data_IF_025956959403
#
_entry.id   IF_025956959403
#
_cell.length_a   1.000
_cell.length_b   1.000
_cell.length_c   1.000
_cell.angle_alpha   90.00
_cell.angle_beta   90.00
_cell.angle_gamma   90.00
#
_symmetry.space_group_name_H-M   'P 1'
#
loop_
_entity.id
_entity.type
_entity.pdbx_description
1 polymer ?
#
# COMPACT_ATOMS: atom_id res chain seq x y z
N UNK A 1 -7.59 5.17 17.41
CA UNK A 1 -7.48 4.25 16.34
C UNK A 1 -6.27 3.42 16.38
N UNK A 2 -6.02 2.10 16.34
CA UNK A 2 -5.08 1.41 16.24
C UNK A 2 -3.99 2.07 14.79
N UNK A 3 -2.44 1.82 15.55
CA UNK A 3 -1.42 2.13 14.67
C UNK A 3 -0.90 0.73 14.05
N UNK A 4 -1.26 1.55 12.37
CA UNK A 4 -0.81 0.31 11.22
C UNK A 4 0.15 0.83 10.87
N UNK A 5 0.87 -0.22 10.35
CA UNK A 5 2.46 0.04 9.50
C UNK A 5 1.99 -0.56 7.97
N UNK A 6 2.47 0.71 7.46
CA UNK A 6 1.82 0.43 5.32
C UNK A 6 3.87 0.30 5.04
N UNK A 7 3.83 -0.55 4.48
CA UNK A 7 4.98 -0.85 3.78
C UNK A 7 4.41 -0.52 2.38
N UNK A 8 5.07 0.25 1.61
CA UNK A 8 4.58 0.18 -0.36
C UNK A 8 6.11 0.07 -0.49
N UNK A 9 5.80 -0.94 -1.21
CA UNK A 9 7.13 -1.52 -2.23
C UNK A 9 7.15 -1.64 -3.66
N UNK A 10 7.78 -1.20 -4.74
CA UNK A 10 7.56 -1.30 -6.05
C UNK A 10 8.83 -1.73 -6.72
N UNK A 11 8.32 -2.72 -7.36
CA UNK A 11 9.39 -4.07 -8.23
C UNK A 11 9.20 -4.22 -9.79
N UNK A 12 10.24 -4.12 -10.08
CA UNK A 12 10.76 -4.61 -11.55
C UNK A 12 10.93 -6.04 -12.24
N UNK A 13 11.48 -6.78 -11.13
CA UNK A 13 11.92 -8.06 -11.45
C UNK A 13 11.13 -9.15 -11.06
N UNK A 14 10.77 -9.90 -11.99
CA UNK A 14 10.06 -10.99 -11.30
C UNK A 14 10.98 -12.31 -10.49
N UNK A 15 10.50 -12.33 -9.07
CA UNK A 15 10.84 -13.36 -8.01
C UNK A 15 9.99 -14.75 -7.69
N UNK A 16 10.08 -15.71 -8.34
CA UNK A 16 9.59 -17.12 -8.10
C UNK A 16 8.89 -17.17 -6.42
N UNK A 17 9.71 -16.45 -5.41
CA UNK A 17 9.70 -16.75 -4.06
C UNK A 17 9.05 -15.62 -3.93
N UNK A 18 8.45 -14.47 -4.76
CA UNK A 18 7.46 -13.35 -4.18
C UNK A 18 7.04 -13.04 -3.33
N UNK A 19 5.72 -14.47 -3.01
CA UNK A 19 4.80 -14.59 -2.01
C UNK A 19 5.40 -14.79 -0.92
N UNK A 20 6.81 -15.40 -0.43
CA UNK A 20 7.05 -15.51 0.53
C UNK A 20 8.19 -14.41 1.02
N UNK A 21 8.56 -13.73 0.22
CA UNK A 21 9.32 -12.36 0.49
C UNK A 21 8.17 -11.37 1.04
N UNK A 22 6.92 -11.53 0.58
CA UNK A 22 6.46 -10.12 1.32
C UNK A 22 5.50 -10.74 2.44
N UNK A 23 5.77 -12.19 2.57
CA UNK A 23 5.42 -12.95 4.37
C UNK A 23 6.29 -12.86 4.89
N UNK A 24 7.46 -12.98 4.41
CA UNK A 24 8.48 -12.41 5.61
C UNK A 24 9.24 -11.15 5.97
N UNK A 25 8.72 -10.27 5.04
CA UNK A 25 8.89 -8.73 5.42
C UNK A 25 7.28 -8.60 6.16
N UNK A 26 6.29 -8.56 6.22
CA UNK A 26 5.33 -8.29 7.17
C UNK A 26 5.50 -8.82 8.33
N UNK A 27 6.18 -9.87 8.71
CA UNK A 27 6.45 -10.72 9.42
C UNK A 27 7.80 -10.07 10.57
N UNK A 28 8.38 -9.53 9.85
CA UNK A 28 10.16 -9.19 10.06
C UNK A 28 9.28 -7.96 10.69
N UNK A 29 8.73 -6.57 10.22
CA UNK A 29 7.93 -5.51 10.86
C UNK A 29 7.58 -5.57 11.64
N UNK A 30 6.19 -6.77 11.98
CA UNK A 30 5.65 -6.81 13.06
C UNK A 30 6.60 -7.06 14.44
N UNK A 31 7.61 -8.38 13.94
CA UNK A 31 8.60 -8.54 15.08
C UNK A 31 9.50 -7.45 15.81
N UNK A 32 9.96 -6.42 14.70
CA UNK A 32 10.88 -4.94 15.33
C UNK A 32 9.97 -4.10 15.90
N UNK A 33 8.63 -4.03 15.49
CA UNK A 33 7.77 -3.03 16.02
C UNK A 33 7.17 -3.25 17.33
N UNK A 34 6.94 -4.60 17.92
CA UNK A 34 6.95 -5.46 19.48
C UNK A 34 8.12 -5.75 20.49
N UNK A 35 7.73 -4.75 21.19
CA UNK A 35 9.06 -4.75 21.98
C UNK A 35 8.51 -5.78 23.33
N UNK A 36 10.25 -6.12 23.42
CA UNK A 36 10.63 -7.57 24.12
C UNK A 36 9.86 -7.30 25.52
N UNK A 37 8.84 -8.29 25.93
CA UNK A 37 7.83 -8.59 27.42
C UNK A 37 6.73 -7.93 26.76
N UNK A 38 6.32 -7.22 25.91
CA UNK A 38 5.28 -6.47 25.55
C UNK A 38 4.05 -7.26 25.17
N UNK A 39 2.65 -7.01 25.87
CA UNK A 39 1.66 -8.36 25.28
C UNK A 39 1.34 -8.27 24.15
N UNK A 40 1.15 -9.42 23.46
CA UNK A 40 0.66 -9.52 21.95
C UNK A 40 -0.86 -9.37 21.72
N UNK A 41 -1.51 -8.65 22.47
CA UNK A 41 -2.30 -7.44 22.25
C UNK A 41 -1.99 -6.15 21.41
N UNK A 42 -0.77 -6.10 21.52
CA UNK A 42 -0.08 -4.30 21.07
C UNK A 42 0.50 -5.02 20.11
N UNK A 43 0.54 -6.06 19.14
CA UNK A 43 1.09 -6.63 17.51
C UNK A 43 0.44 -5.54 17.11
N UNK A 44 1.13 -5.10 16.25
CA UNK A 44 0.79 -3.80 15.16
C UNK A 44 0.49 -4.52 13.87
N UNK A 45 -0.53 -4.07 13.36
CA UNK A 45 -1.12 -4.72 11.98
C UNK A 45 -0.30 -4.57 10.82
N UNK A 46 0.07 -4.81 10.39
CA UNK A 46 0.80 -4.17 8.64
C UNK A 46 0.09 -4.83 7.30
N UNK A 47 0.02 -3.56 6.92
CA UNK A 47 -0.71 -3.85 5.20
C UNK A 47 0.46 -3.54 4.77
N UNK A 48 0.66 -4.29 3.37
CA UNK A 48 1.86 -4.50 2.36
C UNK A 48 1.39 -3.99 1.15
N UNK A 49 1.72 -3.23 0.68
CA UNK A 49 1.39 -2.57 -0.80
C UNK A 49 2.38 -2.81 -1.89
N UNK A 50 2.27 -3.97 -2.75
CA UNK A 50 3.10 -4.19 -3.73
C UNK A 50 2.91 -3.72 -4.84
N UNK A 51 3.43 -2.69 -5.55
CA UNK A 51 3.30 -2.29 -6.67
C UNK A 51 4.11 -2.99 -7.75
N UNK A 52 3.75 -4.19 -8.87
CA UNK A 52 4.29 -5.08 -9.68
C UNK A 52 4.40 -4.00 -11.48
N UNK A 53 5.47 -4.24 -11.67
CA UNK A 53 5.80 -3.68 -13.44
C UNK A 53 6.20 -5.45 -13.67
N UNK A 54 5.65 -6.68 -13.32
CA UNK A 54 6.05 -7.53 -14.04
C UNK A 54 4.64 -8.53 -13.68
N UNK A 55 4.44 -9.44 -14.46
CA UNK A 55 3.19 -10.38 -13.78
C UNK A 55 3.32 -11.56 -12.96
N UNK A 56 2.77 -11.72 -11.79
CA UNK A 56 2.69 -12.38 -10.76
C UNK A 56 1.76 -13.52 -10.87
N UNK A 57 1.78 -14.79 -11.18
CA UNK A 57 1.39 -16.06 -10.82
C UNK A 57 0.57 -15.96 -12.27
N UNK A 58 -0.51 -16.74 -11.97
CA UNK A 58 -1.76 -16.72 -12.82
C UNK A 58 -3.03 -16.30 -12.71
N UNK A 59 -3.55 -15.62 -12.93
CA UNK A 59 -5.23 -14.52 -12.75
C UNK A 59 -5.16 -13.65 -14.05
N UNK A 60 -6.81 -13.28 -14.23
CA UNK A 60 -7.24 -12.22 -14.50
C UNK A 60 -6.63 -10.58 -14.28
N UNK A 61 -6.90 -10.93 -12.90
CA UNK A 61 -7.18 -9.12 -11.96
C UNK A 61 -6.28 -8.46 -12.43
N UNK A 62 -6.13 -7.36 -11.95
CA UNK A 62 -4.43 -6.51 -12.16
C UNK A 62 -4.52 -5.70 -10.70
N UNK A 63 -5.56 -5.65 -9.41
CA UNK A 63 -5.64 -4.84 -8.06
C UNK A 63 -5.95 -6.92 -7.78
N UNK A 64 -4.99 -7.72 -6.47
CA UNK A 64 -5.24 -8.25 -5.37
C UNK A 64 -4.97 -8.06 -4.12
N UNK A 65 -6.37 -8.36 -3.61
CA UNK A 65 -6.03 -8.45 -2.17
C UNK A 65 -6.23 -9.53 -1.37
N UNK A 66 -5.13 -10.00 -0.07
CA UNK A 66 -4.49 -11.10 0.79
C UNK A 66 -5.36 -10.71 2.21
N UNK A 67 -5.70 -11.41 2.55
CA UNK A 67 -6.17 -10.88 3.83
C UNK A 67 -6.45 -12.41 4.77
N UNK A 68 -6.41 -12.41 6.17
CA UNK A 68 -7.06 -13.76 6.82
C UNK A 68 -8.13 -13.85 7.40
N UNK A 69 -8.68 -15.10 6.85
CA UNK A 69 -10.04 -15.01 7.57
C UNK A 69 -9.63 -16.86 7.86
N UNK A 70 -10.43 -17.81 8.84
CA UNK A 70 -10.67 -19.11 9.53
C UNK A 70 -11.65 -19.05 9.12
N UNK A 71 -12.33 -20.19 8.36
CA UNK A 71 -13.20 -21.22 8.00
C UNK A 71 -13.12 -22.22 8.50
N UNK A 72 -13.84 -23.21 9.60
CA UNK A 72 -14.06 -24.30 10.08
C UNK A 72 -14.29 -25.17 9.23
N UNK A 73 -13.91 -26.46 8.71
CA UNK A 73 -12.81 -27.57 7.84
C UNK A 73 -14.49 -28.81 7.67
N UNK A 74 -15.17 -28.45 9.08
CA UNK A 74 -16.71 -29.56 9.19
C UNK A 74 -17.75 -28.86 9.04
N UNK A 75 -18.60 -27.16 9.51
CA UNK A 75 -18.98 -26.79 9.33
C UNK A 75 -19.27 -25.46 8.29
N UNK A 76 -18.09 -25.01 7.37
CA UNK A 76 -18.16 -24.23 6.82
C UNK A 76 -17.99 -23.03 7.42
N UNK A 77 -18.31 -22.87 8.99
CA UNK A 77 -18.57 -21.59 9.24
C UNK A 77 -17.33 -20.71 9.68
N UNK A 78 -17.73 -19.34 9.56
CA UNK A 78 -16.50 -18.14 9.60
C UNK A 78 -16.48 -17.98 11.64
N UNK A 79 -15.15 -18.10 11.59
CA UNK A 79 -14.70 -17.70 12.78
C UNK A 79 -14.56 -15.81 12.91
N UNK A 80 -15.93 -15.51 13.83
CA UNK A 80 -15.44 -14.14 14.62
C UNK A 80 -14.76 -14.12 15.40
N UNK A 81 -14.92 -12.68 15.96
CA UNK A 81 -14.13 -11.79 17.35
C UNK A 81 -15.73 -12.11 18.27
N UNK A 82 -15.18 -12.16 19.38
CA UNK A 82 -15.80 -12.09 20.33
C UNK A 82 -16.55 -10.90 21.01
N UNK A 83 -17.58 -10.24 21.69
CA UNK A 83 -17.56 -8.99 22.21
C UNK A 83 -16.09 -8.85 23.08
N UNK A 84 -15.81 -9.33 23.58
CA UNK A 84 -15.01 -9.05 24.64
C UNK A 84 -13.65 -9.10 23.79
N UNK A 85 -13.14 -9.39 23.07
CA UNK A 85 -11.95 -9.50 21.90
C UNK A 85 -12.08 -8.25 20.86
N UNK A 86 -13.14 -8.19 20.84
CA UNK A 86 -13.26 -7.04 19.81
C UNK A 86 -13.15 -5.32 20.56
N UNK A 87 -13.78 -5.45 22.02
CA UNK A 87 -13.21 -4.38 23.08
C UNK A 87 -12.11 -4.06 23.42
N UNK A 88 -11.25 -5.27 23.54
CA UNK A 88 -9.59 -5.23 23.77
C UNK A 88 -9.18 -5.08 22.89
N UNK A 89 -9.47 -5.64 21.23
CA UNK A 89 -8.66 -5.69 20.41
C UNK A 89 -9.08 -4.41 19.58
N UNK A 90 -10.27 -3.56 19.80
CA UNK A 90 -10.62 -1.89 19.21
C UNK A 90 -10.58 -2.46 17.48
N UNK A 91 -11.03 -3.70 17.04
CA UNK A 91 -11.40 -4.02 16.07
C UNK A 91 -12.74 -4.93 15.89
N UNK A 92 -13.69 -5.34 14.59
CA UNK A 92 -14.61 -5.83 14.54
C UNK A 92 -14.60 -7.17 13.90
N UNK A 93 -13.26 -7.29 12.85
CA UNK A 93 -13.38 -8.70 12.19
C UNK A 93 -12.24 -9.05 12.16
N UNK A 94 -11.63 -10.87 12.48
CA UNK A 94 -10.45 -11.51 12.74
C UNK A 94 -9.32 -10.73 11.64
N UNK A 95 -9.95 -10.74 10.31
CA UNK A 95 -8.78 -9.80 9.50
C UNK A 95 -7.79 -8.58 9.74
N UNK A 96 -8.76 -7.76 10.63
CA UNK A 96 -8.12 -6.53 11.31
C UNK A 96 -6.84 -7.00 11.98
N UNK A 97 -6.42 -8.04 12.26
CA UNK A 97 -5.72 -8.75 13.66
C UNK A 97 -4.42 -8.94 12.82
N UNK A 98 -4.45 -9.54 11.71
CA UNK A 98 -3.26 -10.19 10.55
C UNK A 98 -2.81 -9.03 9.72
N UNK A 99 -1.70 -9.71 9.12
CA UNK A 99 -0.99 -8.56 7.79
C UNK A 99 -2.09 -9.00 6.49
N UNK A 100 -2.37 -7.95 5.81
CA UNK A 100 -3.27 -7.42 4.41
C UNK A 100 -2.21 -7.33 3.40
N UNK A 101 -2.55 -7.53 2.25
CA UNK A 101 -1.58 -7.54 1.24
C UNK A 101 -2.18 -6.93 0.27
N UNK A 102 -2.02 -5.70 -0.64
CA UNK A 102 -2.04 -5.51 -1.93
C UNK A 102 -1.35 -5.69 -2.53
N UNK A 103 -1.25 -6.52 -4.08
CA UNK A 103 -0.63 -6.79 -5.20
C UNK A 103 -1.17 -6.27 -6.16
N UNK A 104 -0.26 -5.22 -6.52
CA UNK A 104 -0.94 -4.29 -8.07
C UNK A 104 0.07 -4.55 -8.84
N UNK A 105 -0.44 -5.44 -9.63
CA UNK A 105 0.19 -5.77 -11.35
C UNK A 105 -0.17 -4.55 -12.67
N UNK A 106 0.61 -3.44 -12.33
CA UNK A 106 0.31 -2.53 -13.42
C UNK A 106 0.39 -2.97 -14.99
N UNK A 107 1.17 -3.98 -15.06
CA UNK A 107 1.41 -4.42 -16.81
C UNK A 107 -0.31 -4.61 -17.34
N UNK A 108 -0.88 -5.72 -16.05
CA UNK A 108 -2.34 -5.65 -16.14
C UNK A 108 -3.22 -4.97 -16.08
N UNK A 109 -3.25 -3.90 -15.67
CA UNK A 109 -4.11 -2.72 -16.19
C UNK A 109 -4.80 -2.23 -17.32
N UNK A 110 -6.40 -2.38 -17.42
CA UNK A 110 -6.65 -1.95 -18.54
C UNK A 110 -6.99 -0.28 -18.82
N UNK A 111 -6.12 0.46 -18.19
CA UNK A 111 -6.73 2.06 -18.71
C UNK A 111 -7.97 2.76 -18.60
N UNK A 112 -8.53 1.92 -17.77
CA UNK A 112 -9.86 2.18 -17.60
C UNK A 112 -9.83 2.53 -16.05
N UNK A 113 -10.30 3.43 -15.25
CA UNK A 113 -10.69 3.77 -13.84
C UNK A 113 -11.63 3.96 -13.38
N UNK A 114 -12.05 2.99 -12.40
CA UNK A 114 -13.45 3.02 -11.54
C UNK A 114 -13.33 3.47 -10.04
N UNK A 115 -12.39 3.58 -9.64
CA UNK A 115 -12.32 3.86 -8.42
C UNK A 115 -11.26 4.70 -8.52
N UNK A 116 -10.98 5.56 -7.07
CA UNK A 116 -9.34 6.41 -6.54
C UNK A 116 -8.24 5.78 -6.71
N UNK A 117 -8.20 4.20 -6.21
CA UNK A 117 -7.44 3.24 -6.66
C UNK A 117 -6.68 3.23 -7.80
N UNK A 118 -7.32 3.20 -8.85
CA UNK A 118 -6.98 2.73 -10.09
C UNK A 118 -6.32 4.11 -11.04
N UNK A 119 -7.07 5.40 -10.72
CA UNK A 119 -6.03 6.91 -10.74
C UNK A 119 -4.85 6.63 -10.07
N UNK A 120 -4.60 6.19 -9.19
CA UNK A 120 -3.60 6.08 -9.38
C UNK A 120 -2.14 5.12 -9.84
N UNK A 121 -2.95 4.10 -9.80
CA UNK A 121 -2.29 3.10 -10.99
C UNK A 121 -1.95 3.55 -12.27
N UNK A 122 -3.10 3.87 -12.85
CA UNK A 122 -3.38 5.61 -14.05
C UNK A 122 -1.67 5.67 -13.93
N UNK A 123 -1.72 6.73 -12.59
CA UNK A 123 -0.17 7.80 -12.77
C UNK A 123 1.02 6.56 -12.49
N UNK A 124 0.77 5.69 -11.80
CA UNK A 124 2.46 4.93 -11.88
C UNK A 124 2.35 3.68 -13.06
N UNK A 125 1.84 3.88 -14.08
CA UNK A 125 1.66 3.36 -15.34
C UNK A 125 2.11 4.00 -16.38
N UNK A 126 1.65 5.53 -16.06
CA UNK A 126 1.76 6.41 -17.50
C UNK A 126 2.41 7.53 -16.97
N UNK A 127 2.74 7.81 -15.65
CA UNK A 127 3.46 8.30 -15.37
C UNK A 127 2.66 10.41 -15.65
N UNK A 128 1.09 9.96 -15.52
CA UNK A 128 0.56 11.21 -16.07
C UNK A 128 -0.87 10.99 -14.73
N UNK A 129 -1.41 12.48 -14.79
CA UNK A 129 -2.48 12.41 -14.34
C UNK A 129 -3.78 13.35 -15.21
N UNK A 130 -5.14 12.64 -15.50
CA UNK A 130 -5.90 13.09 -16.75
C UNK A 130 -6.60 13.98 -15.58
N UNK A 131 -7.17 14.66 -16.57
CA UNK A 131 -8.26 15.80 -15.72
C UNK A 131 -9.47 15.71 -15.17
N UNK A 132 -9.47 15.64 -14.10
CA UNK A 132 -11.04 15.14 -13.45
C UNK A 132 -10.60 13.86 -12.10
N UNK A 133 -9.33 13.64 -11.89
CA UNK A 133 -9.50 12.76 -11.09
C UNK A 133 -9.55 13.53 -9.68
N UNK A 134 -9.86 12.30 -8.63
CA UNK A 134 -10.34 12.56 -7.40
C UNK A 134 -9.43 11.98 -6.11
N UNK A 135 -8.80 10.92 -6.35
CA UNK A 135 -8.13 10.73 -5.39
C UNK A 135 -7.22 11.45 -4.43
N UNK A 136 -6.94 11.31 -3.52
CA UNK A 136 -6.78 12.08 -2.25
C UNK A 136 -5.04 12.00 -2.50
N UNK A 137 -4.83 12.92 -2.69
CA UNK A 137 -3.13 13.38 -2.79
C UNK A 137 -2.50 13.01 -4.60
N UNK A 138 -3.64 12.49 -5.06
CA UNK A 138 -2.85 12.77 -6.41
C UNK A 138 -2.35 14.20 -6.88
N UNK A 139 -2.97 15.58 -6.40
CA UNK A 139 -2.90 16.72 -6.38
C UNK A 139 -0.98 17.26 -6.35
N UNK A 140 -1.04 16.48 -4.96
CA UNK A 140 0.09 16.75 -4.49
C UNK A 140 1.20 15.46 -5.41
N UNK A 141 1.15 14.40 -5.55
CA UNK A 141 1.88 13.44 -6.11
C UNK A 141 1.82 14.77 -7.79
N UNK A 142 0.84 15.34 -8.62
CA UNK A 142 1.30 15.73 -9.57
C UNK A 142 2.37 17.14 -9.65
N UNK A 143 2.26 17.81 -8.89
CA UNK A 143 3.21 18.81 -8.43
C UNK A 143 4.72 17.70 -8.49
N UNK A 144 5.06 17.27 -7.78
CA UNK A 144 6.43 16.57 -7.04
C UNK A 144 6.38 16.13 -9.02
N UNK A 145 5.57 15.11 -9.95
CA UNK A 145 6.22 14.77 -11.06
C UNK A 145 6.32 15.75 -12.39
N UNK A 146 5.60 16.83 -11.75
CA UNK A 146 5.76 17.80 -12.64
C UNK A 146 7.44 18.59 -12.37
N UNK A 147 7.50 18.70 -11.55
CA UNK A 147 9.38 19.20 -11.30
C UNK A 147 9.83 18.27 -11.21
N UNK A 148 9.79 16.26 -11.18
CA UNK A 148 10.79 15.43 -11.75
C UNK A 148 10.84 15.78 -12.94
N UNK A 149 9.65 16.49 -13.89
CA UNK A 149 9.77 16.41 -15.47
C UNK A 149 10.97 17.55 -16.02
N UNK A 150 10.77 18.85 -15.19
CA UNK A 150 11.65 19.60 -15.30
C UNK A 150 13.42 19.13 -16.02
N UNK A 151 13.64 19.75 -16.47
CA UNK A 151 15.11 19.66 -17.21
C UNK A 151 16.31 19.89 -16.11
N UNK A 152 17.24 19.78 -16.08
CA UNK A 152 18.04 20.18 -15.00
C UNK A 152 18.08 21.76 -14.37
N UNK A 153 18.23 22.61 -15.73
CA UNK A 153 18.32 23.88 -15.70
C UNK A 153 16.74 24.70 -14.82
N UNK A 154 16.15 24.25 -15.41
CA UNK A 154 14.87 24.40 -15.06
C UNK A 154 14.87 24.30 -13.28
N UNK A 155 15.17 22.88 -12.73
CA UNK A 155 14.97 22.48 -11.27
C UNK A 155 15.90 23.59 -10.56
N UNK A 156 16.77 23.59 -11.54
CA UNK A 156 18.14 24.41 -10.63
C UNK A 156 17.31 25.98 -10.31
N UNK A 157 16.68 26.54 -11.48
CA UNK A 157 15.60 27.97 -11.31
C UNK A 157 14.75 28.00 -10.49
N UNK A 158 14.12 26.92 -10.42
CA UNK A 158 13.07 26.71 -9.18
C UNK A 158 13.25 26.41 -8.07
N UNK A 159 14.52 25.76 -7.76
CA UNK A 159 15.25 25.91 -6.32
C UNK A 159 15.56 27.21 -5.59
N UNK A 160 16.41 27.97 -7.08
CA UNK A 160 16.74 28.79 -6.42
C UNK A 160 15.42 30.48 -6.21
N UNK A 161 14.54 29.72 -6.87
CA UNK A 161 12.91 30.27 -6.67
C UNK A 161 12.44 30.25 -5.78
N UNK A 162 12.34 28.97 -5.32
CA UNK A 162 11.92 28.68 -3.85
C UNK A 162 13.10 29.19 -2.46
N UNK A 163 14.04 28.68 -2.58
CA UNK A 163 14.99 29.64 -2.03
C UNK A 163 14.72 31.01 -1.95
N UNK A 164 14.35 31.87 -2.46
CA UNK A 164 14.53 33.34 -2.15
C UNK A 164 13.15 33.84 -1.82
N UNK A 165 11.96 32.69 -1.80
CA UNK A 165 10.68 32.90 -1.16
C UNK A 165 10.83 32.28 0.24
N UNK A 166 12.11 32.16 0.80
CA UNK A 166 12.01 31.40 1.96
C UNK A 166 12.51 32.95 2.56
N UNK A 167 12.92 33.63 2.10
CA UNK A 167 14.48 35.00 2.51
C UNK A 167 12.96 36.51 2.49
N UNK A 168 12.13 35.75 1.59
CA UNK A 168 11.19 37.44 1.18
C UNK A 168 9.62 37.49 2.67
N UNK A 169 9.47 35.87 3.07
CA UNK A 169 9.01 35.47 4.22
C UNK A 169 9.50 35.87 5.61
#
# INVERSE_FOLDING_TARGET
QRYEIIIIEVQYNNELDFLQRILYGASKVIVEHLNEGSPYAETTKVISVNILYFNLGIGNDYVYRGYTTFIGTHDQEQLYLTLAQQKMFKCQHVYNLFPEYYIIQINKFPDITHDPLDEWIYLFKHEEIKEGFQARGLTKAKEVLDILKLSTTERQLYSLHQEQLHYEA
#
